data_IF_316171616382
#
_entry.id   IF_316171616382
#
_cell.length_a   1.000
_cell.length_b   1.000
_cell.length_c   1.000
_cell.angle_alpha   90.00
_cell.angle_beta   90.00
_cell.angle_gamma   90.00
#
_symmetry.space_group_name_H-M   'P 1'
#
loop_
_entity.id
_entity.type
_entity.pdbx_description
1 polymer ?
#
# COMPACT_ATOMS: atom_id res chain seq x y z
N UNK A 1 33.68 -7.21 -11.02
CA UNK A 1 32.15 -5.97 -10.17
C UNK A 1 31.36 -5.94 -11.05
N UNK A 2 30.69 -6.55 -12.36
CA UNK A 2 29.81 -6.46 -13.23
C UNK A 2 28.21 -6.75 -13.70
N UNK A 3 27.68 -6.91 -12.07
CA UNK A 3 26.35 -7.06 -12.01
C UNK A 3 25.57 -5.55 -11.51
N UNK A 4 25.70 -4.50 -12.47
CA UNK A 4 25.10 -3.71 -12.30
C UNK A 4 23.56 -3.63 -11.64
N UNK A 5 23.23 -3.23 -10.84
CA UNK A 5 21.70 -3.25 -10.08
C UNK A 5 20.51 -3.42 -10.87
N UNK A 6 20.21 -4.88 -10.66
CA UNK A 6 19.23 -5.24 -11.83
C UNK A 6 17.96 -4.35 -12.35
N UNK A 7 17.63 -3.09 -12.08
CA UNK A 7 17.53 -2.17 -12.53
C UNK A 7 17.88 -1.46 -13.79
N UNK A 8 19.45 -1.19 -13.58
CA UNK A 8 20.02 -0.09 -14.33
C UNK A 8 20.24 -1.10 -15.77
N UNK A 9 20.41 -2.51 -15.85
CA UNK A 9 20.67 -3.39 -16.49
C UNK A 9 19.14 -3.40 -17.09
N UNK A 10 17.62 -3.72 -17.05
CA UNK A 10 16.65 -3.32 -17.22
C UNK A 10 16.28 -2.55 -17.73
N UNK A 11 16.41 -1.63 -17.12
CA UNK A 11 16.45 0.16 -18.54
C UNK A 11 17.64 0.11 -19.32
N UNK A 12 18.77 -0.48 -19.28
CA UNK A 12 19.68 -0.73 -20.31
C UNK A 12 19.09 -2.02 -21.50
N UNK A 13 18.35 -2.91 -21.05
CA UNK A 13 17.81 -3.57 -22.12
C UNK A 13 16.36 -3.32 -22.39
N UNK A 14 15.54 -2.18 -21.91
CA UNK A 14 14.48 -1.35 -22.34
C UNK A 14 14.75 -0.95 -23.54
N UNK A 15 15.94 0.02 -23.26
CA UNK A 15 16.39 0.45 -24.61
C UNK A 15 17.21 -0.12 -25.51
N UNK A 16 17.19 -1.47 -25.39
CA UNK A 16 17.79 -2.58 -26.48
C UNK A 16 16.41 -3.52 -26.72
N UNK A 17 15.26 -3.02 -26.60
CA UNK A 17 14.06 -3.57 -26.67
C UNK A 17 14.12 -5.41 -26.22
N UNK A 18 14.42 -5.41 -25.57
CA UNK A 18 14.85 -7.01 -25.00
C UNK A 18 13.77 -7.75 -24.00
N UNK A 19 13.44 -6.41 -23.25
CA UNK A 19 12.46 -6.58 -22.01
C UNK A 19 10.71 -7.01 -22.36
N UNK A 20 10.06 -7.83 -21.32
CA UNK A 20 8.80 -7.55 -21.59
C UNK A 20 7.96 -6.60 -20.81
N UNK A 21 6.33 -5.94 -21.99
CA UNK A 21 6.67 -4.90 -21.08
C UNK A 21 6.10 -5.23 -19.53
N UNK A 22 5.61 -6.28 -18.97
CA UNK A 22 5.67 -6.53 -17.70
C UNK A 22 7.09 -5.80 -17.04
N UNK A 23 8.45 -6.02 -17.71
CA UNK A 23 9.38 -5.73 -16.92
C UNK A 23 9.77 -4.35 -16.94
N UNK A 24 9.32 -3.39 -18.05
CA UNK A 24 8.94 -1.99 -18.38
C UNK A 24 8.02 -1.81 -17.63
N UNK A 25 7.23 -1.84 -17.03
CA UNK A 25 6.23 -1.24 -16.42
C UNK A 25 6.39 -1.39 -15.06
N UNK A 26 7.11 -2.22 -14.64
CA UNK A 26 7.66 -2.04 -13.20
C UNK A 26 8.99 -1.07 -12.73
N UNK A 27 9.33 -0.91 -13.90
CA UNK A 27 10.90 -0.10 -13.89
C UNK A 27 10.28 1.55 -14.32
N UNK A 28 9.46 1.16 -14.89
CA UNK A 28 8.16 2.81 -14.92
C UNK A 28 7.71 3.33 -13.91
N UNK A 29 7.38 2.42 -13.07
CA UNK A 29 6.42 2.25 -11.85
C UNK A 29 7.27 2.73 -10.64
N UNK A 30 9.19 2.37 -10.54
CA UNK A 30 9.85 2.81 -9.50
C UNK A 30 10.24 4.34 -10.30
N UNK A 31 10.30 4.74 -11.48
CA UNK A 31 10.84 5.98 -11.58
C UNK A 31 9.64 6.92 -11.39
N UNK A 32 8.27 6.66 -11.24
CA UNK A 32 6.72 7.14 -10.91
C UNK A 32 6.18 7.43 -9.30
N UNK A 33 7.20 6.65 -8.96
CA UNK A 33 7.05 6.71 -7.42
C UNK A 33 8.45 7.56 -6.75
N UNK A 34 9.60 7.28 -7.46
CA UNK A 34 10.32 8.46 -6.90
C UNK A 34 10.03 10.08 -7.33
N UNK A 35 9.24 9.94 -8.84
CA UNK A 35 9.22 11.20 -8.98
C UNK A 35 7.73 12.23 -8.42
N UNK A 36 6.87 11.39 -7.63
CA UNK A 36 6.00 11.44 -6.88
C UNK A 36 6.03 11.92 -5.30
N UNK A 37 7.18 11.20 -4.99
CA UNK A 37 7.75 11.33 -3.84
C UNK A 37 8.65 12.39 -3.45
N UNK A 38 9.18 13.19 -4.36
CA UNK A 38 10.12 14.12 -4.60
C UNK A 38 9.33 15.28 -4.65
N UNK A 39 8.01 15.22 -5.51
CA UNK A 39 7.15 16.40 -5.61
C UNK A 39 6.43 16.51 -4.02
N UNK A 40 5.77 15.43 -3.58
CA UNK A 40 5.93 15.65 -2.13
C UNK A 40 6.62 16.22 -1.35
N UNK A 41 7.47 15.51 -0.96
CA UNK A 41 8.82 16.64 0.02
C UNK A 41 8.85 18.03 -0.73
N UNK A 42 8.62 18.21 -2.01
CA UNK A 42 8.98 19.35 -2.43
C UNK A 42 7.29 20.65 -2.18
N UNK A 43 6.13 20.06 -1.37
CA UNK A 43 5.20 20.57 -1.20
C UNK A 43 5.86 21.22 0.13
N UNK A 44 6.04 20.68 0.96
CA UNK A 44 7.07 21.08 2.61
C UNK A 44 7.21 22.53 2.69
N UNK A 45 8.21 23.25 1.48
CA UNK A 45 8.69 24.28 1.64
C UNK A 45 7.51 25.37 1.50
N UNK A 46 6.77 25.18 0.37
CA UNK A 46 5.87 25.95 -0.08
C UNK A 46 4.66 25.92 0.30
N UNK A 47 4.17 25.36 0.89
CA UNK A 47 3.18 25.37 2.17
C UNK A 47 3.53 26.43 3.54
N UNK A 48 4.38 26.03 4.15
CA UNK A 48 5.42 26.82 5.19
C UNK A 48 5.68 28.27 5.00
N UNK A 49 6.33 28.38 3.62
CA UNK A 49 6.46 29.97 2.82
C UNK A 49 5.16 30.53 2.60
N UNK A 50 4.29 30.00 2.23
CA UNK A 50 3.19 30.99 1.26
C UNK A 50 1.94 29.84 1.96
N UNK A 51 1.17 30.37 3.62
CA UNK A 51 -0.04 29.68 3.90
C UNK A 51 -1.46 29.78 3.37
N UNK A 52 -1.42 31.84 3.37
CA UNK A 52 -2.66 32.11 3.09
C UNK A 52 -2.61 31.99 1.63
N UNK A 53 -1.74 31.54 0.66
CA UNK A 53 -2.47 31.60 -1.30
C UNK A 53 -2.84 30.37 -1.39
N UNK A 54 -1.90 29.15 -0.61
CA UNK A 54 -2.65 27.99 -0.99
C UNK A 54 -2.68 26.95 0.19
N UNK A 55 -2.79 27.19 0.98
CA UNK A 55 -2.71 26.34 2.50
C UNK A 55 -3.82 25.27 2.57
N UNK A 56 -4.93 25.52 1.99
CA UNK A 56 -6.11 24.33 2.11
C UNK A 56 -5.44 23.51 1.31
N UNK A 57 -5.11 23.46 -0.30
CA UNK A 57 -4.78 22.95 -1.27
C UNK A 57 -3.56 21.75 -0.61
N UNK A 58 -2.10 22.94 -0.32
CA UNK A 58 -1.02 21.88 0.22
C UNK A 58 -0.89 21.28 1.37
N UNK A 59 -1.63 21.98 2.38
CA UNK A 59 -2.53 20.43 3.87
C UNK A 59 -2.85 18.98 3.16
N UNK A 60 -3.37 19.35 2.31
CA UNK A 60 -3.66 18.05 1.76
C UNK A 60 -2.77 16.53 0.59
N UNK A 61 -1.16 17.30 0.88
CA UNK A 61 -0.55 16.86 0.12
C UNK A 61 0.71 16.78 0.97
N UNK A 62 0.51 17.47 2.41
CA UNK A 62 1.80 18.06 3.39
C UNK A 62 1.86 16.02 4.00
N UNK A 63 3.45 15.83 3.91
CA UNK A 63 3.65 14.74 4.42
C UNK A 63 3.44 15.15 6.43
N UNK A 64 4.13 16.00 6.49
CA UNK A 64 3.82 16.27 8.04
C UNK A 64 2.51 16.11 8.65
N UNK A 65 1.74 15.91 8.31
CA UNK A 65 0.09 15.69 8.39
C UNK A 65 -0.22 14.53 8.20
N UNK A 66 -0.65 14.05 8.96
CA UNK A 66 -1.24 12.38 9.22
C UNK A 66 -2.88 13.03 8.42
N UNK A 67 -3.27 11.41 7.99
CA UNK A 67 -4.75 11.51 7.92
C UNK A 67 -5.23 12.46 5.97
N UNK A 68 -3.94 12.19 5.35
CA UNK A 68 -4.19 13.32 3.70
C UNK A 68 -3.64 12.39 2.83
N UNK A 69 -3.57 12.92 1.96
CA UNK A 69 -2.94 12.54 0.34
C UNK A 69 -1.19 11.99 0.70
N UNK A 70 -0.47 12.90 1.67
CA UNK A 70 0.70 12.90 1.76
C UNK A 70 0.78 11.05 2.53
N UNK A 71 0.55 11.59 3.81
CA UNK A 71 0.08 10.17 4.79
C UNK A 71 -0.17 8.86 3.68
N UNK A 72 -1.10 8.58 3.04
CA UNK A 72 -1.93 7.91 2.05
C UNK A 72 -0.45 7.30 1.36
N UNK A 73 0.52 8.36 1.15
CA UNK A 73 1.23 7.79 -0.50
C UNK A 73 2.38 7.01 0.46
N UNK A 74 3.07 8.02 1.53
CA UNK A 74 3.94 7.14 2.21
C UNK A 74 3.49 5.92 2.72
N UNK A 75 2.22 5.95 3.19
CA UNK A 75 1.26 4.41 3.66
C UNK A 75 0.98 3.01 2.69
N UNK A 76 0.73 3.49 1.64
CA UNK A 76 0.59 2.96 0.53
C UNK A 76 2.14 2.53 0.09
N UNK A 77 2.87 3.31 -0.18
CA UNK A 77 4.42 2.50 -0.61
C UNK A 77 5.04 1.64 0.06
N UNK A 78 4.83 2.12 1.56
CA UNK A 78 5.26 0.82 2.54
C UNK A 78 4.59 -0.69 1.88
N UNK A 79 3.09 -0.21 1.60
CA UNK A 79 2.40 -1.50 1.54
C UNK A 79 3.24 -1.98 0.18
N UNK A 80 2.85 -1.16 -0.94
CA UNK A 80 3.87 -1.75 -2.36
C UNK A 80 5.35 -2.33 -1.84
N UNK A 81 6.13 -1.92 -0.73
CA UNK A 81 7.34 -2.94 -0.66
C UNK A 81 7.03 -4.07 0.31
N UNK A 82 6.06 -4.12 1.00
CA UNK A 82 5.69 -5.55 1.47
C UNK A 82 5.00 -6.17 0.30
N UNK A 83 4.21 -5.86 -1.04
CA UNK A 83 4.07 -7.06 -1.86
C UNK A 83 4.96 -6.90 -2.73
N UNK A 84 5.94 -6.14 -3.19
CA UNK A 84 7.30 -6.63 -3.65
C UNK A 84 8.10 -7.67 -3.49
N UNK A 85 8.03 -7.69 -1.68
CA UNK A 85 9.21 -8.26 -0.75
C UNK A 85 8.33 -10.03 -0.92
N UNK A 86 6.91 -10.22 -0.58
CA UNK A 86 6.18 -11.14 -0.80
C UNK A 86 6.57 -11.70 -2.20
N UNK A 87 6.54 -11.16 -3.12
CA UNK A 87 6.43 -11.73 -4.49
C UNK A 87 8.08 -12.66 -4.37
N UNK A 88 8.90 -11.68 -3.78
CA UNK A 88 10.59 -12.17 -3.25
C UNK A 88 10.55 -13.56 -2.75
N UNK A 89 9.14 -13.69 -1.89
CA UNK A 89 9.75 -14.32 -1.09
C UNK A 89 8.29 -15.92 -1.71
N UNK A 90 7.77 -15.31 -2.74
CA UNK A 90 7.34 -16.86 -3.66
C UNK A 90 8.10 -16.96 -4.55
N UNK A 91 8.98 -16.46 -5.35
CA UNK A 91 10.31 -15.94 -6.24
C UNK A 91 10.98 -17.37 -5.87
N UNK A 92 11.21 -17.40 -4.22
CA UNK A 92 12.35 -18.26 -3.91
C UNK A 92 11.94 -19.51 -2.65
N UNK A 93 11.12 -19.43 -2.54
CA UNK A 93 9.84 -20.62 -2.06
C UNK A 93 10.41 -22.07 -2.08
N UNK A 94 10.81 -21.98 -3.28
CA UNK A 94 11.08 -24.00 -3.56
C UNK A 94 12.75 -23.84 -3.52
N UNK A 95 13.38 -22.81 -3.59
CA UNK A 95 15.13 -22.71 -3.58
C UNK A 95 15.98 -22.66 -2.32
N UNK A 96 15.14 -21.98 -1.35
CA UNK A 96 15.26 -22.04 0.13
C UNK A 96 14.61 -21.85 1.35
N UNK A 97 14.21 -22.80 2.07
CA UNK A 97 12.84 -22.35 2.97
C UNK A 97 13.69 -20.98 4.09
N UNK A 98 14.58 -20.79 3.75
CA UNK A 98 15.02 -19.58 4.76
C UNK A 98 15.36 -18.26 4.16
N UNK A 99 15.30 -18.46 3.02
CA UNK A 99 15.84 -17.24 2.24
C UNK A 99 14.41 -16.83 1.66
N UNK A 100 13.23 -17.58 1.59
CA UNK A 100 12.02 -17.21 1.55
C UNK A 100 11.10 -16.74 3.03
N UNK A 101 11.56 -17.01 4.18
CA UNK A 101 11.43 -16.52 5.41
C UNK A 101 11.57 -15.15 5.67
N UNK A 102 12.84 -14.95 5.35
CA UNK A 102 13.57 -13.59 5.37
C UNK A 102 12.79 -12.72 4.75
N UNK A 103 12.59 -12.84 3.00
CA UNK A 103 12.16 -11.94 2.24
C UNK A 103 10.23 -11.81 2.95
N UNK A 104 9.75 -13.19 3.48
CA UNK A 104 8.34 -13.07 4.35
C UNK A 104 8.35 -11.95 5.68
N UNK A 105 9.16 -11.95 6.24
CA UNK A 105 9.55 -11.56 7.31
C UNK A 105 9.76 -10.03 7.52
N UNK A 106 10.78 -9.77 6.32
CA UNK A 106 10.81 -8.05 5.53
C UNK A 106 9.29 -7.73 5.13
N UNK A 107 8.22 -8.49 4.06
CA UNK A 107 6.94 -7.94 3.93
C UNK A 107 6.34 -7.87 4.85
N UNK A 108 6.14 -8.79 6.34
CA UNK A 108 5.12 -8.70 7.33
C UNK A 108 6.03 -7.14 8.07
N UNK A 109 7.34 -6.90 7.85
CA UNK A 109 7.68 -5.26 8.66
C UNK A 109 6.88 -4.45 7.89
N UNK A 110 7.40 -4.36 6.64
CA UNK A 110 6.85 -3.20 5.66
C UNK A 110 5.31 -2.77 5.84
N UNK A 111 4.54 -4.17 5.84
CA UNK A 111 3.41 -4.54 6.26
C UNK A 111 2.54 -3.72 7.30
N UNK A 112 3.49 -3.72 8.54
CA UNK A 112 3.28 -3.35 9.98
C UNK A 112 3.58 -1.83 9.58
N UNK A 113 4.63 -1.39 9.37
CA UNK A 113 5.41 0.21 9.13
C UNK A 113 4.04 1.06 8.29
N UNK A 114 3.44 0.34 7.02
CA UNK A 114 2.36 0.64 6.53
C UNK A 114 1.13 0.89 6.99
N UNK A 115 0.83 0.27 7.92
CA UNK A 115 -0.30 0.03 9.26
C UNK A 115 -0.21 1.77 9.97
N UNK A 116 1.26 1.45 10.36
CA UNK A 116 1.68 2.26 11.82
C UNK A 116 1.64 3.80 11.08
N UNK A 117 2.00 4.18 9.74
CA UNK A 117 1.90 5.85 8.88
C UNK A 117 0.58 6.15 9.06
N UNK A 118 -0.32 5.20 8.18
CA UNK A 118 -1.92 5.86 8.21
C UNK A 118 -2.80 5.68 9.55
N UNK A 119 -2.35 4.44 10.71
CA UNK A 119 -3.38 4.23 11.77
C UNK A 119 -2.74 4.70 13.05
N UNK A 120 -1.48 6.03 13.00
CA UNK A 120 -0.21 5.74 14.25
C UNK A 120 -0.42 4.86 14.97
N UNK A 121 0.08 4.18 15.07
CA UNK A 121 -0.30 3.16 16.18
C UNK A 121 0.73 3.39 17.08
N UNK A 122 1.97 3.71 16.45
CA UNK A 122 3.20 4.42 17.43
C UNK A 122 2.03 5.59 18.38
N UNK A 123 1.82 6.27 18.27
CA UNK A 123 1.42 7.35 19.44
C UNK A 123 0.61 6.91 20.18
N UNK A 124 -0.41 6.03 19.62
CA UNK A 124 -1.65 4.93 20.54
C UNK A 124 -0.31 4.09 21.97
N UNK A 125 0.59 3.82 20.89
CA UNK A 125 1.61 2.53 21.82
C UNK A 125 2.30 4.46 23.10
N UNK A 126 3.08 4.98 22.60
CA UNK A 126 2.64 6.28 23.76
C UNK A 126 1.66 6.65 24.54
N UNK A 127 0.68 6.47 24.24
CA UNK A 127 -0.49 7.27 24.97
C UNK A 127 -0.45 5.79 26.22
N UNK A 128 -0.11 4.35 25.73
CA UNK A 128 -0.55 3.73 27.08
C UNK A 128 1.02 3.43 27.77
N UNK A 129 2.28 3.59 27.33
CA UNK A 129 3.86 4.06 28.31
C UNK A 129 3.12 5.34 29.25
N UNK A 130 2.27 6.23 28.57
CA UNK A 130 2.06 7.58 29.53
C UNK A 130 0.98 7.09 30.61
N UNK A 131 0.00 6.34 30.63
CA UNK A 131 -1.04 5.48 31.05
C UNK A 131 -0.93 5.08 32.28
N UNK A 132 0.48 4.15 32.06
CA UNK A 132 0.96 3.13 32.84
C UNK A 132 1.99 3.62 33.57
N UNK A 133 2.34 5.37 33.42
CA UNK A 133 3.00 5.95 34.17
C UNK A 133 5.05 5.05 33.54
N UNK A 134 5.50 5.07 32.63
CA UNK A 134 6.54 4.17 32.12
C UNK A 134 7.26 5.65 30.94
N UNK A 135 6.49 6.77 30.53
CA UNK A 135 6.41 7.69 29.99
C UNK A 135 6.09 6.89 28.20
N UNK A 136 6.34 7.73 26.99
CA UNK A 136 5.72 7.19 25.66
C UNK A 136 6.52 6.57 24.88
N UNK A 137 7.99 6.13 25.58
CA UNK A 137 9.08 5.55 24.63
C UNK A 137 9.11 4.15 24.74
N UNK A 138 8.63 3.75 26.45
CA UNK A 138 9.66 2.23 26.60
C UNK A 138 8.50 1.07 25.37
N UNK A 139 7.33 1.60 25.24
CA UNK A 139 6.73 0.68 24.43
C UNK A 139 6.52 0.54 23.03
N UNK A 140 7.29 1.38 22.71
CA UNK A 140 8.12 1.91 21.27
C UNK A 140 8.79 1.31 20.98
N UNK A 141 10.09 1.77 21.73
CA UNK A 141 11.09 0.32 21.86
C UNK A 141 11.14 -1.08 22.07
N UNK A 142 10.54 -1.49 22.82
CA UNK A 142 9.81 -2.94 22.58
C UNK A 142 9.37 -2.91 21.69
N UNK A 143 8.70 -2.25 20.83
CA UNK A 143 8.19 -2.85 19.72
C UNK A 143 9.24 -2.78 18.50
N UNK A 144 10.32 -1.60 18.41
CA UNK A 144 11.08 -1.32 17.56
C UNK A 144 12.64 -2.83 17.92
N UNK A 145 12.53 -2.80 19.06
CA UNK A 145 14.18 -3.97 19.02
C UNK A 145 13.12 -5.44 18.84
N UNK A 146 11.88 -5.61 18.78
CA UNK A 146 11.75 -6.91 18.28
C UNK A 146 11.37 -6.82 16.98
N UNK A 147 11.14 -6.05 16.43
CA UNK A 147 11.06 -6.12 14.74
C UNK A 147 12.77 -5.92 14.35
N UNK A 148 13.30 -5.04 15.00
CA UNK A 148 14.73 -4.60 14.66
C UNK A 148 15.16 -6.12 14.80
N UNK A 149 15.22 -6.85 15.67
CA UNK A 149 16.07 -8.79 16.03
C UNK A 149 15.20 -9.46 14.60
N UNK A 150 13.95 -9.24 13.88
CA UNK A 150 13.53 -9.83 12.94
C UNK A 150 14.06 -9.99 11.63
N UNK A 151 14.22 -7.97 11.76
CA UNK A 151 14.80 -7.42 10.57
C UNK A 151 16.25 -7.98 10.28
N UNK A 152 17.01 -8.04 11.02
CA UNK A 152 18.28 -7.99 11.38
C UNK A 152 18.38 -9.59 10.91
N UNK A 153 17.86 -10.35 11.49
CA UNK A 153 17.95 -11.65 11.00
C UNK A 153 17.55 -11.87 9.45
N UNK A 154 16.41 -11.54 9.19
CA UNK A 154 16.07 -11.29 7.71
C UNK A 154 17.52 -11.25 7.09
N UNK A 155 18.23 -10.02 7.21
CA UNK A 155 18.95 -9.28 6.21
C UNK A 155 20.17 -10.38 6.45
N UNK A 156 20.30 -10.63 7.75
CA UNK A 156 21.82 -12.10 7.71
C UNK A 156 21.32 -13.20 7.32
N UNK A 157 20.29 -13.29 6.88
CA UNK A 157 20.06 -14.55 6.01
C UNK A 157 20.38 -14.24 4.58
N UNK A 158 19.74 -12.74 4.28
CA UNK A 158 20.23 -12.71 2.61
C UNK A 158 21.45 -12.43 2.90
N UNK A 159 22.46 -12.09 3.57
CA UNK A 159 23.67 -11.73 3.68
C UNK A 159 24.70 -12.08 3.16
N UNK A 160 24.28 -14.09 4.05
CA UNK A 160 25.01 -15.13 3.78
C UNK A 160 25.25 -15.71 2.41
N UNK A 161 23.82 -15.70 1.63
CA UNK A 161 23.78 -15.80 0.70
C UNK A 161 24.60 -15.75 -0.85
N UNK A 162 25.31 -14.54 -0.16
CA UNK A 162 26.14 -13.96 -1.29
C UNK A 162 25.92 -13.61 -2.54
N UNK A 163 26.43 -13.17 -3.26
CA UNK A 163 25.96 -12.29 -4.82
C UNK A 163 25.15 -11.45 -4.65
N UNK A 164 23.78 -11.43 -5.31
CA UNK A 164 23.07 -10.71 -5.83
C UNK A 164 21.81 -10.22 -4.31
N UNK A 165 21.45 -11.71 -3.82
CA UNK A 165 21.33 -11.29 -2.10
C UNK A 165 21.55 -10.62 -1.33
N UNK A 166 23.05 -10.80 -1.28
CA UNK A 166 24.32 -9.63 -0.19
C UNK A 166 23.43 -8.40 -0.76
N UNK A 167 23.47 -7.88 -1.69
CA UNK A 167 23.54 -6.71 -2.23
C UNK A 167 22.32 -6.09 -2.23
N UNK A 168 21.01 -7.25 -2.01
CA UNK A 168 20.03 -6.68 -1.66
C UNK A 168 19.76 -6.06 -0.21
N UNK A 169 20.36 -7.04 0.70
CA UNK A 169 20.41 -6.85 2.18
C UNK A 169 20.98 -5.75 2.62
N UNK A 170 22.26 -5.48 1.62
CA UNK A 170 23.06 -3.83 2.35
C UNK A 170 22.31 -2.73 1.92
N UNK A 171 21.45 -2.81 0.92
CA UNK A 171 20.50 -1.33 0.23
C UNK A 171 19.21 -1.76 1.02
N UNK A 172 18.66 -2.55 1.53
CA UNK A 172 17.67 -2.67 2.46
C UNK A 172 18.06 -2.07 3.61
N UNK A 173 18.94 -2.75 3.90
CA UNK A 173 20.13 -1.67 5.85
C UNK A 173 20.04 -0.56 5.43
N UNK A 174 20.58 -0.18 4.60
CA UNK A 174 20.68 1.22 4.34
C UNK A 174 19.59 1.83 4.50
N UNK A 175 18.65 1.55 3.24
CA UNK A 175 16.98 2.32 3.23
C UNK A 175 16.30 2.10 5.08
N UNK A 176 16.35 1.05 5.63
CA UNK A 176 16.01 0.67 6.68
C UNK A 176 16.47 1.73 8.19
N UNK A 177 17.65 1.79 7.91
CA UNK A 177 18.72 2.69 8.41
C UNK A 177 18.53 4.59 8.29
N UNK A 178 17.72 4.63 7.21
CA UNK A 178 17.35 5.99 6.88
C UNK A 178 16.17 6.52 7.78
N UNK A 179 15.19 5.03 7.42
CA UNK A 179 14.13 4.84 8.15
C UNK A 179 14.11 5.01 9.68
N UNK A 180 14.87 4.65 10.56
CA UNK A 180 14.88 4.56 11.20
C UNK A 180 15.71 5.66 11.80
N UNK A 181 16.06 6.52 11.38
CA UNK A 181 16.66 7.43 11.69
C UNK A 181 15.65 8.98 12.20
N UNK A 182 14.60 8.54 11.58
CA UNK A 182 13.59 9.80 11.69
C UNK A 182 12.97 9.61 13.30
N UNK A 183 13.09 8.73 13.76
CA UNK A 183 12.54 8.72 15.21
C UNK A 183 13.89 9.70 15.91
N UNK A 184 15.08 9.27 15.40
CA UNK A 184 16.18 10.42 16.06
C UNK A 184 16.14 11.46 15.51
N UNK A 185 15.81 11.91 14.68
CA UNK A 185 15.52 13.21 14.38
C UNK A 185 14.48 13.87 15.10
N UNK A 186 13.11 13.32 15.10
CA UNK A 186 12.13 12.98 15.83
C UNK A 186 12.48 13.96 17.16
N UNK A 187 13.36 13.11 17.76
CA UNK A 187 13.86 12.97 19.25
C UNK A 187 14.67 14.07 19.51
N UNK A 188 15.83 14.87 18.58
CA UNK A 188 16.75 15.57 18.62
C UNK A 188 15.61 16.87 18.56
N UNK A 189 14.84 16.62 17.37
CA UNK A 189 13.62 18.32 17.60
C UNK A 189 13.32 18.49 18.66
N UNK A 190 12.49 17.51 19.44
CA UNK A 190 12.08 17.67 20.77
C UNK A 190 12.89 18.87 21.60
N UNK A 191 13.76 18.82 21.66
CA UNK A 191 15.24 19.33 22.29
C UNK A 191 15.35 20.89 21.82
N UNK A 192 15.59 20.67 19.98
CA UNK A 192 16.00 22.26 19.37
C UNK A 192 14.63 23.19 19.18
N UNK A 193 14.79 24.49 19.70
CA UNK A 193 14.23 25.57 19.68
C UNK A 193 14.07 26.17 18.31
N UNK A 194 13.22 25.59 17.27
CA UNK A 194 13.97 26.45 15.87
C UNK A 194 13.06 27.34 15.18
N UNK A 195 13.22 28.90 15.45
CA UNK A 195 12.37 30.07 15.66
C UNK A 195 12.26 30.23 14.19
N UNK A 196 12.65 30.05 13.36
CA UNK A 196 13.05 30.57 12.17
C UNK A 196 11.67 29.36 10.68
N UNK A 197 11.30 30.33 10.42
CA UNK A 197 10.29 29.40 9.45
C UNK A 197 10.60 28.40 8.11
N UNK A 198 12.08 29.02 7.61
CA UNK A 198 12.89 28.44 6.82
C UNK A 198 13.59 27.23 7.36
N UNK A 199 14.04 27.07 8.77
CA UNK A 199 14.45 25.70 9.35
C UNK A 199 13.57 25.02 9.93
N UNK A 200 12.41 25.14 9.65
CA UNK A 200 11.37 24.22 10.57
C UNK A 200 11.01 23.60 8.91
N UNK A 201 11.07 24.34 7.90
CA UNK A 201 10.42 24.01 6.72
C UNK A 201 11.57 22.78 5.86
N UNK A 202 13.25 23.30 6.70
CA UNK A 202 14.27 22.69 5.84
C UNK A 202 14.23 21.07 6.57
N UNK A 203 14.02 20.87 8.40
CA UNK A 203 13.83 20.18 8.92
C UNK A 203 13.26 19.26 8.72
N UNK A 204 11.39 19.82 8.34
CA UNK A 204 10.71 19.09 7.96
C UNK A 204 10.78 18.44 6.70
N UNK A 205 11.32 19.00 5.43
CA UNK A 205 11.65 17.76 4.05
C UNK A 205 13.18 17.56 4.66
N UNK A 206 13.76 17.18 5.72
CA UNK A 206 14.61 16.17 5.92
C UNK A 206 14.15 15.18 6.57
N UNK A 207 13.11 15.34 7.38
CA UNK A 207 12.42 14.16 7.88
C UNK A 207 11.90 13.58 7.16
N UNK A 208 10.76 14.07 6.50
CA UNK A 208 10.08 13.61 5.63
C UNK A 208 10.54 13.04 4.09
N UNK A 209 11.64 13.58 4.04
CA UNK A 209 12.12 12.96 2.39
C UNK A 209 13.28 12.09 3.14
N UNK A 210 13.62 11.83 3.93
CA UNK A 210 14.60 11.28 4.22
C UNK A 210 14.26 9.66 4.42
N UNK A 211 12.67 9.99 5.34
CA UNK A 211 11.67 8.72 5.13
C UNK A 211 11.89 8.10 3.97
N UNK A 212 10.68 8.77 3.08
CA UNK A 212 10.61 8.80 1.15
C UNK A 212 11.83 8.70 0.52
N UNK A 213 12.80 8.53 0.68
CA UNK A 213 13.73 7.82 -0.11
C UNK A 213 14.56 6.91 0.46
N UNK A 214 14.99 6.74 1.69
CA UNK A 214 14.67 5.20 2.34
C UNK A 214 14.17 4.59 1.63
N UNK A 215 12.43 5.07 1.95
CA UNK A 215 11.33 3.56 0.97
C UNK A 215 11.72 3.35 -0.44
N UNK A 216 12.25 4.69 -0.97
CA UNK A 216 12.78 4.03 -2.28
C UNK A 216 13.75 3.35 -2.91
N UNK A 217 14.86 3.23 -1.87
CA UNK A 217 16.13 2.63 -1.90
C UNK A 217 16.08 1.13 -1.38
N UNK A 218 14.66 0.58 -0.70
CA UNK A 218 13.88 -0.12 -0.29
C UNK A 218 13.41 -1.02 -1.70
N UNK A 219 12.71 -0.33 -2.18
CA UNK A 219 11.79 -0.33 -3.59
C UNK A 219 12.93 -1.06 -4.62
N UNK A 220 14.40 -0.06 -4.57
CA UNK A 220 14.92 -1.00 -5.95
C UNK A 220 15.45 -2.05 -5.52
N UNK A 221 15.47 -2.65 -4.11
CA UNK A 221 16.21 -4.14 -3.89
C UNK A 221 14.91 -4.61 -4.21
N UNK A 222 13.75 -4.77 -3.52
CA UNK A 222 12.48 -6.07 -3.59
C UNK A 222 11.80 -5.85 -4.81
N UNK A 223 12.08 -4.98 -5.49
CA UNK A 223 11.03 -5.14 -7.26
C UNK A 223 11.46 -6.32 -7.84
N UNK A 224 12.81 -6.55 -7.26
CA UNK A 224 13.67 -7.49 -8.16
C UNK A 224 12.81 -8.97 -8.09
N UNK A 225 11.82 -9.17 -6.86
CA UNK A 225 11.19 -10.55 -6.94
C UNK A 225 9.93 -10.54 -7.54
N UNK A 226 9.42 -9.51 -7.74
CA UNK A 226 8.64 -9.00 -8.90
C UNK A 226 8.87 -9.30 -10.46
N UNK A 227 9.82 -8.73 -10.82
CA UNK A 227 10.74 -8.79 -11.99
C UNK A 227 10.86 -10.08 -12.54
N UNK A 228 11.42 -10.99 -11.11
CA UNK A 228 11.64 -12.46 -11.32
C UNK A 228 10.65 -12.96 -11.49
N UNK A 229 9.57 -13.13 -11.38
CA UNK A 229 8.03 -13.72 -11.29
C UNK A 229 7.82 -13.46 -12.40
N UNK A 230 7.39 -11.64 -13.24
CA UNK A 230 7.19 -11.53 -14.54
C UNK A 230 7.39 -12.43 -15.40
N UNK A 231 9.23 -12.47 -15.58
CA UNK A 231 9.47 -13.33 -16.26
C UNK A 231 9.44 -14.44 -16.36
N UNK A 232 9.09 -15.24 -15.55
CA UNK A 232 8.72 -16.31 -15.69
C UNK A 232 7.09 -16.87 -15.83
N UNK A 233 6.65 -15.29 -16.21
CA UNK A 233 4.90 -15.41 -16.32
C UNK A 233 4.39 -15.86 -15.20
N UNK A 234 4.70 -15.52 -14.07
CA UNK A 234 3.90 -16.02 -12.80
C UNK A 234 3.22 -14.52 -12.40
N UNK A 235 2.17 -14.53 -12.06
CA UNK A 235 1.30 -13.56 -10.82
C UNK A 235 2.25 -12.92 -10.57
N UNK A 236 2.74 -11.35 -10.95
CA UNK A 236 3.48 -10.33 -10.05
C UNK A 236 2.35 -9.68 -8.60
N UNK A 237 2.57 -9.25 -7.73
CA UNK A 237 1.63 -9.02 -6.38
C UNK A 237 1.02 -10.06 -6.29
N UNK A 238 1.57 -11.53 -6.15
CA UNK A 238 1.20 -12.94 -5.52
C UNK A 238 0.32 -13.10 -4.52
N UNK A 239 0.61 -12.01 -3.15
CA UNK A 239 -0.23 -11.91 -1.97
C UNK A 239 -1.40 -11.46 -2.78
N UNK A 240 -2.00 -10.53 -3.44
CA UNK A 240 -2.80 -10.41 -4.43
C UNK A 240 -3.43 -11.34 -5.13
N UNK A 241 -2.37 -12.06 -5.75
CA UNK A 241 -3.25 -12.90 -6.88
C UNK A 241 -3.97 -14.40 -5.84
N UNK A 242 -2.76 -14.69 -4.94
CA UNK A 242 -2.94 -16.15 -4.17
C UNK A 242 -4.52 -15.97 -3.16
N UNK A 243 -4.08 -14.88 -2.52
CA UNK A 243 -4.71 -14.49 -1.31
C UNK A 243 -5.96 -13.66 -1.03
N UNK A 244 -5.51 -12.27 -2.48
CA UNK A 244 -6.49 -11.49 -2.37
C UNK A 244 -8.03 -11.59 -2.25
N UNK A 245 -8.52 -12.52 -2.60
CA UNK A 245 -10.29 -12.94 -2.37
C UNK A 245 -10.27 -13.36 -0.64
N UNK A 246 -9.63 -13.98 0.07
CA UNK A 246 -9.85 -13.93 1.21
C UNK A 246 -9.59 -12.91 2.04
N UNK A 247 -8.56 -11.97 1.52
CA UNK A 247 -8.18 -11.21 2.45
C UNK A 247 -8.82 -9.87 2.30
N UNK A 248 -9.48 -9.97 0.77
CA UNK A 248 -10.48 -8.78 0.44
C UNK A 248 -11.71 -9.28 1.65
N UNK A 249 -12.40 -10.34 1.02
CA UNK A 249 -13.31 -10.62 1.73
C UNK A 249 -13.10 -10.45 3.37
N UNK A 250 -12.19 -11.22 4.21
CA UNK A 250 -12.14 -10.41 5.56
C UNK A 250 -11.39 -9.34 5.68
N UNK A 251 -10.95 -8.53 5.07
CA UNK A 251 -10.90 -6.67 5.00
C UNK A 251 -11.97 -5.86 4.79
N UNK A 252 -13.12 -6.44 4.02
CA UNK A 252 -14.82 -6.45 3.83
C UNK A 252 -15.25 -6.00 4.99
N UNK A 253 -15.35 -7.36 6.17
CA UNK A 253 -16.36 -7.78 6.66
C UNK A 253 -15.72 -7.27 7.97
N UNK A 254 -14.25 -6.53 7.97
CA UNK A 254 -13.43 -5.93 9.50
C UNK A 254 -13.46 -4.26 9.15
N UNK A 255 -13.87 -3.73 7.97
CA UNK A 255 -13.71 -2.62 7.60
C UNK A 255 -14.80 -1.99 9.02
N UNK A 256 -16.13 -2.33 9.38
CA UNK A 256 -17.28 -1.65 10.09
C UNK A 256 -16.44 -1.86 11.15
N UNK A 257 -16.11 -3.24 11.54
CA UNK A 257 -15.58 -3.40 13.16
C UNK A 257 -14.44 -2.40 13.65
N UNK A 258 -13.14 -2.15 13.05
CA UNK A 258 -12.09 -1.57 12.68
C UNK A 258 -12.29 -0.02 12.99
N UNK A 259 -13.71 0.45 12.17
CA UNK A 259 -13.92 1.73 11.78
C UNK A 259 -14.51 2.05 13.38
N UNK A 260 -15.71 1.26 13.74
CA UNK A 260 -16.24 1.08 15.12
C UNK A 260 -15.14 1.67 16.28
N UNK A 261 -14.29 0.79 16.32
CA UNK A 261 -12.74 0.27 17.43
C UNK A 261 -12.48 1.30 17.10
N UNK A 262 -12.01 2.48 15.95
CA UNK A 262 -11.17 3.53 15.77
C UNK A 262 -12.14 4.55 16.42
N UNK A 263 -13.25 4.94 16.12
CA UNK A 263 -14.57 5.91 16.67
C UNK A 263 -14.31 5.61 18.16
N UNK A 264 -13.90 4.30 19.42
CA UNK A 264 -13.99 4.24 20.50
C UNK A 264 -12.40 5.20 21.13
N UNK A 265 -11.45 5.06 20.54
CA UNK A 265 -10.37 6.17 20.82
C UNK A 265 -10.50 7.05 20.10
N UNK A 266 -10.43 7.93 21.05
CA UNK A 266 -10.85 9.76 20.72
C UNK A 266 -9.13 10.12 21.04
N UNK A 267 -8.41 9.88 19.30
CA UNK A 267 -7.54 10.29 19.19
C UNK A 267 -8.40 10.69 17.81
N UNK A 268 -7.00 11.88 17.46
CA UNK A 268 -7.57 12.74 16.51
C UNK A 268 -5.85 12.41 15.35
N UNK A 269 -5.47 11.57 16.07
CA UNK A 269 -4.14 10.98 15.37
C UNK A 269 -4.12 9.82 14.83
N UNK A 270 -3.75 9.59 13.60
CA UNK A 270 -4.10 8.52 12.48
C UNK A 270 -5.37 7.81 12.39
N UNK A 271 -5.79 7.05 11.66
CA UNK A 271 -7.04 6.00 11.22
C UNK A 271 -6.81 5.19 10.76
N UNK A 272 -7.27 3.78 11.70
CA UNK A 272 -7.03 2.45 11.31
C UNK A 272 -8.12 1.93 10.43
N UNK A 273 -9.05 2.10 10.60
CA UNK A 273 -10.17 2.51 9.32
C UNK A 273 -9.83 3.20 8.20
N UNK A 274 -8.91 4.02 7.56
CA UNK A 274 -8.29 4.59 6.66
C UNK A 274 -7.55 3.45 5.98
N UNK A 275 -6.28 3.47 6.95
CA UNK A 275 -5.62 2.30 6.32
C UNK A 275 -6.38 1.00 5.89
N UNK A 276 -7.31 0.55 7.11
CA UNK A 276 -7.83 -0.90 6.33
C UNK A 276 -8.60 -0.51 4.87
N UNK A 277 -9.43 0.61 5.03
CA UNK A 277 -9.41 1.13 3.59
C UNK A 277 -8.68 0.95 2.30
N UNK A 278 -8.07 1.91 2.66
CA UNK A 278 -6.75 2.22 1.78
C UNK A 278 -5.92 0.95 1.34
N UNK A 279 -5.59 0.07 2.55
CA UNK A 279 -4.80 -0.99 1.52
C UNK A 279 -6.00 -2.59 0.66
N UNK A 280 -6.96 -2.30 1.58
CA UNK A 280 -8.10 -2.99 0.72
C UNK A 280 -8.20 -2.95 -0.96
N UNK A 281 -8.24 -1.47 -1.22
CA UNK A 281 -8.07 -0.86 -2.23
C UNK A 281 -7.03 -1.26 -3.23
N UNK A 282 -6.15 -1.01 -2.48
CA UNK A 282 -4.94 -0.97 -3.42
C UNK A 282 -4.56 -2.48 -3.63
N UNK A 283 -5.03 -3.62 -2.96
CA UNK A 283 -4.74 -4.74 -3.04
C UNK A 283 -5.65 -4.95 -3.99
N UNK A 284 -6.75 -4.64 -4.28
CA UNK A 284 -7.90 -5.08 -5.49
C UNK A 284 -7.00 -4.63 -6.83
N UNK A 285 -6.57 -3.12 -7.16
CA UNK A 285 -5.92 -2.66 -8.08
C UNK A 285 -4.71 -3.50 -8.51
N UNK A 286 -3.87 -4.18 -7.52
CA UNK A 286 -3.01 -5.30 -7.32
C UNK A 286 -2.95 -5.82 -8.02
N UNK A 287 -4.18 -7.00 -7.78
CA UNK A 287 -4.52 -7.74 -8.18
C UNK A 287 -5.18 -7.27 -9.90
N UNK A 288 -6.03 -6.72 -10.29
CA UNK A 288 -6.00 -5.77 -11.51
C UNK A 288 -5.25 -5.85 -12.41
N UNK A 289 -4.39 -5.40 -11.98
CA UNK A 289 -2.75 -5.25 -12.41
C UNK A 289 -2.01 -6.38 -12.49
N UNK A 290 -1.60 -7.27 -11.51
CA UNK A 290 -1.54 -8.30 -11.88
C UNK A 290 -2.26 -9.56 -12.84
N UNK A 291 -3.51 -9.26 -13.51
CA UNK A 291 -4.41 -9.90 -14.20
C UNK A 291 -3.66 -9.71 -15.39
N UNK A 292 -3.64 -8.03 -15.82
CA UNK A 292 -3.31 -7.49 -16.77
C UNK A 292 -2.25 -8.34 -17.21
N UNK A 293 -1.34 -8.06 -16.20
CA UNK A 293 0.11 -9.11 -16.74
C UNK A 293 0.32 -10.01 -17.18
N UNK A 294 -0.78 -11.27 -16.36
CA UNK A 294 -0.94 -12.51 -16.87
C UNK A 294 -1.52 -12.66 -17.92
N UNK A 295 -2.66 -11.69 -18.67
CA UNK A 295 -3.57 -11.96 -19.71
C UNK A 295 -3.71 -11.41 -20.89
N UNK A 296 -4.62 -12.03 -21.85
CA UNK A 296 -4.19 -11.47 -23.00
C UNK A 296 -5.69 -10.79 -23.45
N UNK A 297 -5.20 -9.33 -23.95
CA UNK A 297 -6.28 -8.52 -25.07
C UNK A 297 -7.49 -8.39 -24.65
N UNK A 298 -8.42 -9.15 -24.20
CA UNK A 298 -10.22 -8.81 -24.39
C UNK A 298 -10.75 -8.53 -22.68
N UNK A 299 -9.56 -8.28 -22.05
CA UNK A 299 -10.47 -7.79 -20.64
C UNK A 299 -9.18 -6.72 -20.06
N UNK A 300 -8.58 -6.23 -21.37
CA UNK A 300 -7.55 -4.98 -20.78
C UNK A 300 -8.01 -4.26 -20.22
N UNK A 301 -9.12 -3.49 -21.16
CA UNK A 301 -9.98 -2.31 -20.72
C UNK A 301 -10.60 -2.01 -19.72
N UNK A 302 -11.69 -3.69 -18.92
CA UNK A 302 -11.91 -3.85 -17.81
C UNK A 302 -10.70 -3.44 -16.44
N UNK A 303 -10.32 -4.13 -16.74
CA UNK A 303 -9.06 -4.83 -15.65
C UNK A 303 -8.23 -3.27 -15.71
N UNK A 304 -8.17 -2.31 -16.41
CA UNK A 304 -7.34 -1.20 -16.45
C UNK A 304 -8.31 -0.46 -15.57
N UNK A 305 -9.36 0.02 -15.86
CA UNK A 305 -10.57 0.97 -15.07
C UNK A 305 -10.52 0.72 -13.88
N UNK A 306 -11.01 -0.98 -13.71
CA UNK A 306 -10.81 -1.98 -11.58
C UNK A 306 -9.48 -1.18 -11.35
N UNK A 307 -8.72 -1.24 -12.02
CA UNK A 307 -6.87 -0.94 -11.44
C UNK A 307 -7.07 0.81 -11.26
N UNK A 308 -7.29 1.38 -11.93
CA UNK A 308 -7.18 2.83 -11.77
C UNK A 308 -8.50 2.99 -10.73
N UNK A 309 -9.10 3.00 -11.15
CA UNK A 309 -10.63 3.05 -9.65
C UNK A 309 -10.18 2.97 -8.58
N UNK A 310 -9.73 1.78 -8.03
CA UNK A 310 -9.34 1.05 -6.79
C UNK A 310 -8.06 2.06 -6.21
N UNK A 311 -7.16 2.42 -6.98
CA UNK A 311 -6.04 3.66 -6.69
C UNK A 311 -6.56 4.47 -6.01
N UNK A 312 -7.36 5.18 -7.04
CA UNK A 312 -8.28 6.22 -6.71
C UNK A 312 -9.15 6.26 -5.48
N UNK A 313 -9.98 5.13 -4.98
CA UNK A 313 -10.54 4.66 -4.10
C UNK A 313 -9.62 4.93 -2.94
N UNK A 314 -8.24 4.43 -2.95
CA UNK A 314 -7.24 4.04 -1.81
C UNK A 314 -7.17 5.20 -1.37
N UNK A 315 -6.87 6.45 -2.52
CA UNK A 315 -6.84 8.06 -1.97
C UNK A 315 -7.56 8.27 -1.36
N UNK A 316 -8.72 8.11 -1.92
CA UNK A 316 -9.66 8.67 -1.36
C UNK A 316 -10.15 8.28 -0.05
N UNK A 317 -9.76 7.31 0.50
CA UNK A 317 -10.19 6.54 1.59
C UNK A 317 -9.27 7.17 3.46
N UNK A 318 -8.56 7.45 3.05
CA UNK A 318 -7.38 8.58 3.59
C UNK A 318 -7.45 10.20 3.50
N UNK A 319 -7.41 10.31 1.83
CA UNK A 319 -7.75 12.04 1.44
C UNK A 319 -8.60 12.74 2.33
N UNK A 320 -10.08 12.35 2.90
CA UNK A 320 -10.60 12.84 3.54
C UNK A 320 -10.42 12.71 5.18
N UNK A 321 -9.88 13.41 5.82
CA UNK A 321 -9.75 13.62 6.99
C UNK A 321 -11.19 13.81 8.13
N UNK A 322 -11.18 13.71 9.20
CA UNK A 322 -12.32 13.85 10.29
C UNK A 322 -12.48 15.20 9.72
N UNK A 323 -13.21 15.89 8.91
CA UNK A 323 -14.20 17.16 9.51
C UNK A 323 -13.48 18.10 10.64
N UNK A 324 -12.16 19.04 9.82
CA UNK A 324 -12.56 20.02 10.33
C UNK A 324 -12.95 21.26 9.98
N UNK A 325 -14.22 20.86 8.99
CA UNK A 325 -15.51 21.77 8.40
C UNK A 325 -16.83 20.86 9.48
N UNK A 326 -16.75 21.90 10.19
CA UNK A 326 -18.44 21.79 11.72
C UNK A 326 -18.39 20.51 12.39
N UNK A 327 -18.06 20.24 13.42
CA UNK A 327 -18.20 19.70 14.41
C UNK A 327 -20.10 19.45 14.98
N UNK A 328 -20.75 18.49 13.96
CA UNK A 328 -22.06 18.11 14.90
C UNK A 328 -21.96 16.57 15.22
N UNK A 329 -22.01 16.81 16.69
CA UNK A 329 -21.53 15.66 17.42
C UNK A 329 -22.55 14.60 17.71
N UNK A 330 -23.65 14.09 16.68
CA UNK A 330 -24.94 13.17 17.02
C UNK A 330 -24.88 12.64 15.08
N UNK A 331 -24.55 13.22 14.04
CA UNK A 331 -25.61 12.95 12.77
C UNK A 331 -24.84 11.79 12.02
N UNK A 332 -23.34 11.80 12.24
CA UNK A 332 -21.80 10.79 11.72
C UNK A 332 -22.14 9.35 12.19
N UNK A 333 -22.58 9.18 13.12
CA UNK A 333 -22.19 7.71 13.46
C UNK A 333 -23.36 6.92 13.15
N UNK A 334 -24.89 7.49 12.89
CA UNK A 334 -25.81 6.68 12.75
C UNK A 334 -25.87 6.69 11.33
N UNK A 335 -25.59 7.63 10.33
CA UNK A 335 -25.48 7.85 8.84
C UNK A 335 -24.36 7.06 8.10
N UNK A 336 -22.88 6.93 8.94
CA UNK A 336 -22.16 5.73 7.97
C UNK A 336 -22.72 4.40 8.70
N UNK A 337 -22.97 4.14 9.46
CA UNK A 337 -23.31 2.71 9.82
C UNK A 337 -24.91 2.70 9.08
N UNK A 338 -26.40 3.25 8.82
CA UNK A 338 -27.31 2.79 8.23
C UNK A 338 -26.61 2.78 6.27
N UNK A 339 -25.23 3.47 5.96
CA UNK A 339 -24.87 3.19 4.67
C UNK A 339 -23.88 2.69 4.50
N UNK A 340 -22.96 2.21 5.29
CA UNK A 340 -22.53 0.54 5.05
C UNK A 340 -23.28 -0.46 5.12
N UNK A 341 -24.37 -0.93 6.27
CA UNK A 341 -25.07 -1.64 6.20
C UNK A 341 -25.46 -2.19 4.83
N UNK A 342 -26.41 -1.87 3.96
CA UNK A 342 -26.94 -1.78 2.69
C UNK A 342 -26.09 -2.04 1.76
N UNK A 343 -25.09 -1.60 1.79
CA UNK A 343 -23.77 -1.99 1.01
C UNK A 343 -23.07 -3.33 0.85
N UNK A 344 -22.69 -3.72 2.58
CA UNK A 344 -22.52 -4.77 3.01
C UNK A 344 -23.32 -6.05 2.40
N UNK A 345 -24.74 -5.47 2.81
CA UNK A 345 -25.79 -6.14 2.69
C UNK A 345 -25.88 -6.74 1.16
N UNK A 346 -25.67 -5.91 0.38
CA UNK A 346 -25.87 -6.01 -1.14
C UNK A 346 -24.81 -6.66 -1.60
N UNK A 347 -23.41 -6.25 -0.94
CA UNK A 347 -21.81 -7.49 -1.67
C UNK A 347 -22.08 -8.82 -0.89
N UNK A 348 -22.53 -9.46 0.09
CA UNK A 348 -22.92 -10.64 0.67
C UNK A 348 -24.10 -11.19 -0.10
N UNK A 349 -24.98 -10.12 -0.30
CA UNK A 349 -26.47 -10.29 -1.30
C UNK A 349 -25.69 -11.16 -2.82
N UNK A 350 -24.64 -10.16 -3.37
CA UNK A 350 -24.36 -10.69 -5.08
C UNK A 350 -22.58 -11.71 -4.70
N UNK A 351 -22.07 -11.73 -3.61
CA UNK A 351 -21.68 -13.32 -3.55
C UNK A 351 -22.41 -14.39 -2.71
N UNK A 352 -23.28 -14.25 -2.61
CA UNK A 352 -24.31 -15.99 -2.19
C UNK A 352 -25.44 -16.02 -3.55
N UNK A 353 -26.12 -14.98 -4.46
CA UNK A 353 -26.07 -15.25 -5.61
C UNK A 353 -25.21 -15.80 -6.77
N UNK A 354 -24.14 -15.02 -6.67
CA UNK A 354 -23.10 -15.79 -7.93
C UNK A 354 -22.46 -17.01 -7.40
N UNK A 355 -22.58 -17.59 -5.99
CA UNK A 355 -22.78 -19.18 -5.76
C UNK A 355 -23.90 -19.83 -6.56
N UNK A 356 -24.58 -19.08 -7.16
CA UNK A 356 -26.19 -19.43 -7.93
C UNK A 356 -26.04 -19.63 -9.02
N UNK A 357 -24.86 -19.72 -9.68
CA UNK A 357 -24.51 -19.57 -11.03
C UNK A 357 -25.49 -18.67 -12.42
N UNK A 358 -25.42 -17.19 -12.00
CA UNK A 358 -25.68 -16.31 -12.56
C UNK A 358 -24.70 -15.40 -13.65
N UNK A 359 -24.92 -15.25 -14.75
CA UNK A 359 -24.51 -14.94 -15.94
C UNK A 359 -24.85 -13.24 -16.05
N UNK A 360 -23.29 -12.40 -15.88
CA UNK A 360 -23.38 -11.14 -16.07
C UNK A 360 -23.57 -10.52 -17.33
N UNK A 361 -24.61 -9.75 -17.28
CA UNK A 361 -24.73 -8.78 -19.05
C UNK A 361 -24.26 -7.40 -18.52
N UNK A 362 -24.13 -6.59 -19.76
CA UNK A 362 -23.70 -5.25 -20.04
C UNK A 362 -24.62 -4.23 -18.54
N UNK A 363 -24.91 -4.54 -18.08
CA UNK A 363 -25.16 -3.22 -16.76
C UNK A 363 -24.29 -2.80 -15.94
N UNK A 364 -22.95 -3.83 -15.82
CA UNK A 364 -21.90 -3.09 -15.18
C UNK A 364 -21.01 -2.28 -15.89
N UNK A 365 -20.94 -1.74 -17.24
CA UNK A 365 -20.25 -0.86 -17.69
C UNK A 365 -21.34 0.46 -17.71
N UNK A 366 -22.15 0.72 -17.22
CA UNK A 366 -23.31 2.08 -17.02
C UNK A 366 -22.91 1.84 -15.92
N UNK A 367 -22.95 1.01 -14.83
CA UNK A 367 -23.09 1.24 -13.77
C UNK A 367 -21.64 2.26 -13.33
N UNK A 368 -20.72 1.45 -13.73
CA UNK A 368 -19.19 2.27 -13.57
C UNK A 368 -19.36 3.34 -14.26
N UNK A 369 -19.82 4.01 -15.35
CA UNK A 369 -20.01 5.27 -16.13
C UNK A 369 -21.05 5.86 -15.22
N UNK A 370 -21.52 5.60 -14.76
CA UNK A 370 -22.16 6.12 -13.71
C UNK A 370 -22.06 6.53 -12.46
N UNK A 371 -21.31 5.37 -11.81
CA UNK A 371 -20.44 5.68 -10.79
C UNK A 371 -19.58 7.21 -11.19
N UNK A 372 -18.82 6.76 -12.07
CA UNK A 372 -17.31 8.27 -12.66
C UNK A 372 -18.00 9.53 -12.34
N UNK A 373 -19.53 9.39 -13.37
CA UNK A 373 -20.44 10.48 -13.72
C UNK A 373 -21.12 11.04 -12.50
N UNK A 374 -21.59 10.57 -11.67
CA UNK A 374 -22.14 10.68 -10.27
C UNK A 374 -20.61 11.26 -8.85
N UNK A 375 -19.67 10.99 -9.41
CA UNK A 375 -18.32 11.00 -8.32
C UNK A 375 -18.12 12.57 -8.44
N UNK A 376 -18.07 13.02 -9.53
CA UNK A 376 -17.57 14.31 -10.19
C UNK A 376 -18.31 15.55 -9.59
N UNK A 377 -19.71 15.34 -9.32
CA UNK A 377 -20.52 16.25 -9.27
C UNK A 377 -20.66 16.16 -7.49
N UNK A 378 -20.96 14.71 -6.79
CA UNK A 378 -21.58 14.62 -5.59
C UNK A 378 -20.09 14.93 -4.94
N UNK A 379 -18.48 15.06 -5.10
CA UNK A 379 -17.88 15.45 -4.19
C UNK A 379 -17.83 16.92 -3.90
N UNK A 380 -18.89 17.70 -4.78
CA UNK A 380 -19.19 18.95 -4.48
C UNK A 380 -20.57 19.33 -3.43
N UNK A 381 -20.99 17.81 -3.04
CA UNK A 381 -22.63 18.50 -2.37
C UNK A 381 -22.47 18.07 -1.02
N UNK A 382 -21.97 16.60 -0.40
CA UNK A 382 -21.70 16.41 1.13
C UNK A 382 -20.77 15.25 0.88
N UNK A 383 -19.48 15.90 2.16
CA UNK A 383 -18.77 14.51 2.58
C UNK A 383 -19.38 13.23 2.57
N UNK A 384 -20.47 13.23 3.41
CA UNK A 384 -21.59 11.89 3.96
C UNK A 384 -21.60 10.79 2.36
N UNK A 385 -22.07 11.87 1.26
CA UNK A 385 -22.54 10.79 -0.40
C UNK A 385 -21.42 10.77 -1.24
N UNK A 386 -19.92 11.33 -0.34
CA UNK A 386 -18.67 11.25 -1.12
C UNK A 386 -17.83 9.48 0.00
N UNK A 387 -18.01 9.63 0.75
CA UNK A 387 -17.97 8.66 2.00
C UNK A 387 -18.50 7.12 1.21
N UNK A 388 -19.92 7.09 1.37
CA UNK A 388 -20.87 6.41 0.94
C UNK A 388 -19.93 5.45 -0.40
N UNK A 389 -20.32 6.77 -1.41
CA UNK A 389 -20.08 6.33 -2.88
C UNK A 389 -18.37 5.94 -3.06
N UNK A 390 -17.45 6.33 -2.21
CA UNK A 390 -16.48 5.39 -2.22
C UNK A 390 -16.57 4.11 -1.45
N UNK A 391 -17.00 4.08 -0.44
CA UNK A 391 -17.79 2.48 0.12
C UNK A 391 -18.37 1.94 -1.37
N UNK A 392 -19.32 2.08 -1.80
CA UNK A 392 -20.08 1.52 -2.95
C UNK A 392 -19.05 0.76 -4.13
N UNK A 393 -18.29 2.01 -4.36
CA UNK A 393 -17.21 1.89 -5.98
C UNK A 393 -16.38 0.83 -5.27
N UNK A 394 -15.51 0.91 -3.81
CA UNK A 394 -15.04 -0.33 -3.34
C UNK A 394 -15.75 -2.07 -3.76
N UNK A 395 -16.87 -1.76 -3.42
CA UNK A 395 -17.75 -3.51 -3.79
C UNK A 395 -18.00 -3.70 -4.33
N UNK A 396 -18.47 -2.65 -5.83
CA UNK A 396 -18.08 -2.44 -7.50
C UNK A 396 -17.22 -3.10 -7.83
N UNK A 397 -15.88 -2.28 -7.77
CA UNK A 397 -14.38 -2.50 -8.10
C UNK A 397 -14.07 -3.95 -7.37
N UNK A 398 -14.43 -4.49 -6.04
CA UNK A 398 -13.86 -5.67 -5.24
C UNK A 398 -14.93 -6.79 -6.21
N UNK A 399 -15.97 -6.10 -6.49
CA UNK A 399 -16.72 -7.44 -7.09
C UNK A 399 -16.06 -7.64 -8.71
N UNK A 400 -16.56 -6.75 -9.36
CA UNK A 400 -15.63 -6.70 -10.79
C UNK A 400 -13.94 -7.59 -10.34
N UNK A 401 -13.25 -7.33 -9.52
CA UNK A 401 -12.04 -7.98 -9.40
C UNK A 401 -11.86 -9.60 -9.46
N UNK A 402 -13.21 -10.37 -8.01
CA UNK A 402 -13.00 -11.14 -7.86
C UNK A 402 -14.07 -11.64 -9.35
N UNK A 403 -15.06 -11.29 -10.35
CA UNK A 403 -15.56 -11.21 -11.52
C UNK A 403 -14.65 -11.47 -12.40
N UNK A 404 -13.35 -11.12 -12.92
CA UNK A 404 -12.27 -11.16 -13.38
C UNK A 404 -11.51 -12.44 -12.97
N UNK A 405 -11.10 -13.06 -11.89
CA UNK A 405 -10.72 -14.03 -10.97
C UNK A 405 -11.31 -15.48 -11.42
N UNK A 406 -12.58 -15.25 -11.48
CA UNK A 406 -13.32 -16.07 -11.55
C UNK A 406 -13.76 -16.47 -12.93
N UNK A 407 -13.40 -15.56 -13.65
CA UNK A 407 -13.48 -15.41 -15.37
C UNK A 407 -12.21 -16.12 -15.71
N UNK A 408 -10.86 -16.14 -15.08
CA UNK A 408 -9.71 -16.08 -15.63
C UNK A 408 -9.57 -17.87 -15.30
N UNK A 409 -9.94 -18.45 -13.81
CA UNK A 409 -9.97 -19.90 -13.66
C UNK A 409 -10.97 -20.89 -13.83
N UNK A 410 -11.65 -20.73 -14.89
CA UNK A 410 -12.50 -21.68 -16.06
C UNK A 410 -11.50 -22.78 -16.70
N UNK A 411 -10.56 -23.15 -16.17
CA UNK A 411 -10.16 -23.89 -17.40
C UNK A 411 -8.53 -24.23 -17.22
N UNK A 412 -8.01 -25.67 -16.37
CA UNK A 412 -7.09 -26.25 -16.61
C UNK A 412 -6.75 -26.70 -15.51
N UNK A 413 -6.07 -27.92 -14.79
CA UNK A 413 -4.67 -28.59 -14.50
C UNK A 413 -5.16 -28.16 -13.05
N UNK A 414 -5.29 -29.27 -12.28
CA UNK A 414 -4.79 -29.82 -10.48
C UNK A 414 -3.44 -28.99 -10.31
N UNK A 415 -3.45 -28.36 -9.85
CA UNK A 415 -1.67 -27.98 -9.09
C UNK A 415 -1.13 -29.26 -8.55
N UNK A 416 -1.76 -30.28 -8.38
CA UNK A 416 -0.91 -31.73 -8.22
C UNK A 416 0.36 -32.34 -9.49
N UNK A 417 0.05 -31.76 -10.65
CA UNK A 417 1.20 -32.48 -11.72
C UNK A 417 2.69 -31.42 -11.42
N UNK A 418 2.73 -30.36 -10.69
CA UNK A 418 3.50 -29.72 -11.26
C UNK A 418 4.86 -29.86 -9.97
N UNK A 419 4.86 -31.16 -9.84
CA UNK A 419 5.51 -31.46 -8.44
C UNK A 419 6.93 -32.59 -9.30
N UNK A 420 6.60 -32.89 -10.73
CA UNK A 420 7.53 -33.45 -12.02
C UNK A 420 8.48 -32.14 -12.30
N UNK A 421 9.07 -30.98 -12.01
CA UNK A 421 9.89 -30.57 -12.37
C UNK A 421 11.26 -31.07 -13.09
N UNK A 422 11.60 -31.32 -14.43
CA UNK A 422 12.50 -32.27 -14.78
C UNK A 422 14.01 -31.11 -14.14
N UNK A 423 15.19 -32.18 -13.47
CA UNK A 423 16.15 -31.40 -13.06
C UNK A 423 16.21 -30.71 -13.96
N UNK A 424 16.85 -29.85 -13.87
CA UNK A 424 17.99 -28.42 -14.35
C UNK A 424 19.58 -28.20 -14.25
N UNK A 425 20.45 -28.71 -14.98
CA UNK A 425 21.78 -28.63 -14.33
C UNK A 425 22.37 -27.55 -13.82
N UNK A 426 22.99 -27.75 -12.85
CA UNK A 426 23.41 -26.77 -11.55
C UNK A 426 23.94 -25.48 -12.52
N UNK A 427 23.73 -24.61 -11.77
CA UNK A 427 24.56 -23.17 -12.03
C UNK A 427 25.49 -22.80 -11.00
#
# INVERSE_FOLDING_TARGET
MRASLGLFEAVRNLHRGRIGLAEAGLVLWVWVAGAVSIALAAVIPVHLMHPDFIGGVTSKFLLTHENNLGAWWSGMLLLMLALHAYDSRVAWRSRSRDVAWAWGALSGIFFFFSADEISSIHERLSGVGRWIGVGPWPPLLVVAAVLGVIALRALFILWRQGGMLRRQSVVIFIGLGMLGSVAIQEYIEHKLVLTSVWAQALRAVIEEGTELFGMMIILLAVVHGSIALARRSEPVFAFAARRGPRVLSFGFLMVPVFTALAMLIVDDRGQAANWLGSSVFLISSMLAISLLIAGGGAERGRLTAIAVLGICCSATSTGFGPFQTISIHGIEFGTRLLLLTPLAAASIVLWVARLAHVPATKPDLVAVACCAVLVLPAMAATPLVGYVLTQVLALSTFAVALLAVGVIAPHGERAEDFDHAPHLPGF
#
